data_IF_833270738202
#
_entry.id   IF_833270738202
#
_cell.length_a   1.000
_cell.length_b   1.000
_cell.length_c   1.000
_cell.angle_alpha   90.00
_cell.angle_beta   90.00
_cell.angle_gamma   90.00
#
_symmetry.space_group_name_H-M   'P 1'
#
loop_
_entity.id
_entity.type
_entity.pdbx_description
1 polymer ?
#
# COMPACT_ATOMS: atom_id res chain seq x y z
N UNK A 1 -12.75 13.57 -6.99
CA UNK A 1 -11.04 12.97 -6.66
C UNK A 1 -11.26 11.87 -7.30
N UNK A 2 -10.11 11.10 -8.02
CA UNK A 2 -10.08 9.84 -9.00
C UNK A 2 -10.83 8.86 -7.95
N UNK A 3 -11.93 7.88 -9.01
CA UNK A 3 -11.70 6.28 -8.53
C UNK A 3 -11.13 6.00 -8.57
N UNK A 4 -10.46 5.01 -7.78
CA UNK A 4 -10.06 3.63 -8.23
C UNK A 4 -10.50 2.96 -8.82
N UNK A 5 -9.76 2.49 -9.98
CA UNK A 5 -10.29 1.52 -11.45
C UNK A 5 -10.27 -0.04 -10.63
N UNK A 6 -9.54 -0.45 -9.33
CA UNK A 6 -9.25 -1.52 -9.05
C UNK A 6 -9.03 -1.47 -7.77
N UNK A 7 -9.88 -2.06 -6.67
CA UNK A 7 -9.24 -2.68 -5.38
C UNK A 7 -8.44 -3.86 -5.11
N UNK A 8 -7.70 -4.01 -4.32
CA UNK A 8 -7.72 -5.87 -4.20
C UNK A 8 -9.13 -6.47 -2.72
N UNK A 9 -9.05 -7.51 -2.61
CA UNK A 9 -10.05 -7.52 -1.49
C UNK A 9 -9.58 -7.19 0.20
N UNK A 10 -9.97 -7.25 1.06
CA UNK A 10 -9.35 -6.85 2.15
C UNK A 10 -8.41 -8.03 2.92
N UNK A 11 -6.86 -7.91 3.19
CA UNK A 11 -5.76 -8.44 3.46
C UNK A 11 -5.56 -8.48 5.31
N UNK A 12 -5.57 -9.54 5.76
CA UNK A 12 -5.21 -9.73 7.62
C UNK A 12 -3.66 -9.92 7.49
N UNK A 13 -2.96 -10.11 8.89
CA UNK A 13 -1.72 -10.64 8.96
C UNK A 13 -1.18 -11.77 8.56
N UNK A 14 -1.79 -12.58 8.08
CA UNK A 14 -2.14 -14.21 7.49
C UNK A 14 -2.65 -14.24 6.05
N UNK A 15 -2.68 -13.10 5.64
CA UNK A 15 -3.51 -13.29 4.06
C UNK A 15 -2.84 -12.64 3.23
N UNK A 16 -2.29 -11.65 3.59
CA UNK A 16 -1.57 -10.40 2.74
C UNK A 16 -0.68 -11.49 2.11
N UNK A 17 -0.25 -11.63 0.66
CA UNK A 17 0.36 -11.91 -0.31
C UNK A 17 2.01 -11.92 0.03
N UNK A 18 2.33 -13.16 -0.21
CA UNK A 18 4.35 -12.86 0.25
C UNK A 18 4.88 -11.82 -0.82
N UNK A 19 4.10 -11.73 -2.36
CA UNK A 19 4.55 -10.67 -3.27
C UNK A 19 4.55 -9.48 -2.99
N UNK A 20 3.36 -9.01 -1.69
CA UNK A 20 3.44 -7.67 -0.87
C UNK A 20 4.51 -7.50 -0.21
N UNK A 21 5.33 -8.33 0.53
CA UNK A 21 5.53 -8.62 1.94
C UNK A 21 7.28 -8.59 1.34
N UNK A 22 7.41 -8.59 -0.10
CA UNK A 22 8.89 -8.82 -0.39
C UNK A 22 8.81 -7.31 -1.45
N UNK A 23 9.99 -6.89 -1.97
CA UNK A 23 9.82 -5.69 -3.14
C UNK A 23 9.53 -6.09 -4.24
N UNK A 24 8.81 -4.92 -4.69
CA UNK A 24 8.10 -5.23 -5.55
C UNK A 24 7.57 -3.61 -5.83
N UNK A 25 7.11 -2.95 -7.09
CA UNK A 25 6.49 -2.30 -7.80
C UNK A 25 5.12 -2.47 -8.57
N UNK A 26 4.31 -0.99 -8.28
CA UNK A 26 3.79 -0.86 -9.60
C UNK A 26 3.91 -0.37 -11.06
N UNK A 27 3.19 -1.36 -12.01
CA UNK A 27 3.46 -0.40 -13.24
C UNK A 27 3.52 1.00 -13.45
N UNK A 28 3.98 1.66 -14.96
CA UNK A 28 4.56 2.82 -15.05
C UNK A 28 2.58 3.51 -15.41
N UNK A 29 2.75 4.40 -14.78
CA UNK A 29 1.32 5.25 -14.93
C UNK A 29 0.27 4.64 -13.78
N UNK A 30 0.30 3.46 -12.87
CA UNK A 30 -0.28 3.00 -12.02
C UNK A 30 0.32 3.30 -10.48
N UNK A 31 -1.13 3.90 -9.80
CA UNK A 31 -0.58 4.49 -8.60
C UNK A 31 -0.86 3.64 -7.51
N UNK A 32 -0.20 3.01 -6.73
CA UNK A 32 -0.92 2.60 -5.27
C UNK A 32 -1.48 3.28 -3.91
N UNK A 33 -2.48 2.90 -3.66
CA UNK A 33 -3.11 3.69 -2.29
C UNK A 33 -3.07 2.65 -1.08
N UNK A 34 -2.48 2.35 0.01
CA UNK A 34 -2.72 1.18 1.10
C UNK A 34 -2.99 2.17 1.75
N UNK A 35 -4.30 1.34 2.80
CA UNK A 35 -5.34 1.79 3.50
C UNK A 35 -5.36 0.82 4.89
N UNK A 36 -4.74 1.04 5.89
CA UNK A 36 -5.29 0.42 7.01
C UNK A 36 -6.50 0.69 7.15
N UNK A 37 -7.24 -0.63 7.50
CA UNK A 37 -8.52 -0.85 8.15
C UNK A 37 -8.62 -0.59 9.62
N UNK A 38 -8.30 -1.42 10.09
CA UNK A 38 -7.80 -2.13 11.72
C UNK A 38 -6.06 -2.58 12.36
N UNK A 39 -5.85 -2.08 12.86
CA UNK A 39 -4.12 -2.12 13.23
C UNK A 39 -3.10 -1.72 12.67
N UNK A 40 -2.03 -1.58 12.40
CA UNK A 40 -0.87 -1.32 11.86
C UNK A 40 0.47 -1.71 10.81
N UNK A 41 0.38 -1.30 9.97
CA UNK A 41 1.21 -1.89 8.82
C UNK A 41 2.49 -0.74 8.54
N UNK A 42 3.96 -1.38 8.36
CA UNK A 42 4.71 -0.40 8.19
C UNK A 42 5.08 -0.49 6.58
N UNK A 43 4.97 0.38 5.78
CA UNK A 43 5.56 0.81 4.40
C UNK A 43 6.54 1.67 4.17
N UNK A 44 7.86 0.49 3.77
CA UNK A 44 9.11 0.63 3.06
C UNK A 44 8.98 1.36 1.96
N UNK A 45 10.28 2.28 1.77
CA UNK A 45 10.11 2.79 0.19
C UNK A 45 11.78 2.56 0.12
N UNK A 46 11.97 1.67 -0.92
CA UNK A 46 13.36 1.81 -1.59
C UNK A 46 14.32 2.41 -2.09
N UNK A 47 13.96 3.47 -2.49
CA UNK A 47 14.59 4.37 -3.00
C UNK A 47 13.80 5.74 -3.56
N UNK A 48 14.18 6.84 -2.76
CA UNK A 48 15.04 6.58 -1.32
C UNK A 48 14.12 6.03 -0.36
N UNK A 49 15.65 5.61 0.64
CA UNK A 49 14.98 4.40 1.89
C UNK A 49 14.71 5.57 2.68
N UNK A 50 13.02 4.97 2.97
CA UNK A 50 12.23 5.48 4.03
C UNK A 50 11.22 4.72 4.17
N UNK A 51 10.52 4.92 5.65
CA UNK A 51 9.20 4.22 6.32
C UNK A 51 8.76 4.89 6.76
N UNK A 52 7.06 4.71 6.73
CA UNK A 52 6.03 4.93 7.12
C UNK A 52 5.11 3.96 7.95
N UNK A 53 4.59 4.01 9.31
CA UNK A 53 3.54 3.55 9.62
C UNK A 53 1.87 3.81 9.19
N UNK A 54 1.76 3.18 8.81
CA UNK A 54 0.20 3.24 8.42
C UNK A 54 -1.09 3.07 9.26
N UNK A 55 -1.72 3.61 9.95
CA UNK A 55 -2.76 3.31 10.89
C UNK A 55 -3.97 3.75 10.34
N UNK A 56 -5.21 3.86 10.67
CA UNK A 56 -6.85 3.80 10.06
C UNK A 56 -6.75 5.37 10.00
N UNK A 57 -6.26 6.03 10.06
CA UNK A 57 -6.22 7.58 9.91
C UNK A 57 -4.80 8.13 9.10
N UNK A 58 -4.08 7.37 8.61
CA UNK A 58 -2.55 7.43 7.45
C UNK A 58 -2.91 6.36 6.58
N UNK A 59 -2.78 7.10 5.48
CA UNK A 59 -2.45 6.51 4.23
C UNK A 59 -1.45 6.26 3.64
N UNK A 60 -1.07 5.27 3.17
CA UNK A 60 0.14 5.18 2.42
C UNK A 60 0.08 5.59 0.48
N UNK A 61 0.92 5.94 -0.24
CA UNK A 61 0.74 6.85 -1.54
C UNK A 61 1.80 6.00 -1.63
N UNK A 62 1.60 4.88 -2.91
CA UNK A 62 3.25 4.27 -4.19
C UNK A 62 2.63 4.94 -5.06
N UNK A 63 3.93 5.57 -5.73
CA UNK A 63 4.40 5.97 -7.31
C UNK A 63 4.38 5.17 -8.27
N UNK A 64 3.78 5.15 -9.58
CA UNK A 64 4.34 4.29 -10.35
C UNK A 64 5.90 3.92 -10.34
N UNK A 65 5.52 2.83 -10.60
CA UNK A 65 7.20 2.13 -10.30
C UNK A 65 8.33 2.27 -9.22
N UNK A 66 7.63 3.17 -7.85
CA UNK A 66 8.45 2.96 -7.00
C UNK A 66 8.44 1.79 -6.29
N UNK A 67 9.51 1.31 -5.81
CA UNK A 67 9.84 0.03 -5.42
C UNK A 67 9.79 0.19 -3.80
N UNK A 68 8.99 -0.91 -3.20
CA UNK A 68 8.24 -0.65 -1.75
C UNK A 68 8.05 -1.99 -1.34
N UNK A 69 7.74 -2.61 -0.29
CA UNK A 69 6.77 -3.56 0.33
C UNK A 69 6.15 -2.72 1.50
N UNK A 70 5.57 -4.02 2.24
CA UNK A 70 5.04 -3.57 3.92
C UNK A 70 5.02 -5.09 4.38
N UNK A 71 5.07 -4.54 5.81
CA UNK A 71 5.47 -5.43 7.43
C UNK A 71 4.47 -5.51 7.68
N UNK A 72 3.49 -6.08 8.19
CA UNK A 72 2.56 -6.32 9.52
C UNK A 72 3.22 -6.10 10.62
N UNK A 73 2.34 -5.02 11.68
CA UNK A 73 3.23 -4.80 12.87
C UNK A 73 2.14 -5.32 14.04
N UNK A 74 1.66 -6.68 13.85
CA UNK A 74 0.48 -7.55 14.57
C UNK A 74 -0.51 -7.88 13.77
N UNK A 75 -1.70 -7.84 14.24
CA UNK A 75 -3.07 -7.84 13.59
C UNK A 75 -3.60 -6.76 12.72
N UNK A 76 -3.61 -7.01 11.57
CA UNK A 76 -4.10 -5.41 10.49
C UNK A 76 -5.00 -6.74 9.88
N UNK A 77 -5.89 -5.16 9.50
CA UNK A 77 -6.60 -5.08 8.08
C UNK A 77 -6.69 -3.84 6.88
N UNK A 78 -6.19 -4.40 6.02
CA UNK A 78 -5.58 -3.87 5.22
C UNK A 78 -6.20 -4.16 3.55
N UNK A 79 -5.69 -2.79 2.57
CA UNK A 79 -6.62 -2.71 1.40
C UNK A 79 -5.82 -1.84 0.90
N UNK A 80 -5.69 -2.07 -0.75
CA UNK A 80 -4.90 -1.55 -1.69
C UNK A 80 -5.95 -1.11 -2.62
N UNK A 81 -5.73 0.24 -2.86
CA UNK A 81 -6.97 0.61 -4.42
C UNK A 81 -5.96 0.93 -5.11
N UNK A 82 -6.04 1.14 -6.73
CA UNK A 82 -5.25 1.01 -7.83
C UNK A 82 -5.88 2.08 -8.32
N UNK A 83 -5.06 3.40 -9.36
CA UNK A 83 -5.74 4.31 -9.79
C UNK A 83 -4.84 4.17 -11.06
N UNK A 84 -4.94 4.70 -12.09
CA UNK A 84 -4.78 5.73 -13.30
C UNK A 84 -4.10 6.55 -13.10
N UNK A 85 -4.44 7.88 -12.57
CA UNK A 85 -4.01 8.82 -12.18
C UNK A 85 -3.39 9.23 -10.51
N UNK A 86 -3.00 10.21 -10.52
CA UNK A 86 -2.29 10.68 -8.98
C UNK A 86 -3.88 10.17 -8.00
N UNK A 87 -4.04 10.04 -7.03
CA UNK A 87 -4.77 10.51 -6.18
C UNK A 87 -4.95 11.41 -5.57
N UNK A 88 -6.11 12.28 -6.12
CA UNK A 88 -5.57 13.62 -5.35
C UNK A 88 -5.80 13.78 -3.87
N UNK A 89 -4.72 14.44 -3.11
CA UNK A 89 -4.45 14.94 -1.85
C UNK A 89 -4.56 16.54 -2.04
#
# INVERSE_FOLDING_TARGET
MPEPYRSTPVFDQDTIPSGLRGNHRTKAGVWGVIRVLEGALRLTYVEPRSEIVLEPSVVGVVKPEQEHFVTPLGNVRMQVDFYNEPPHG
#
